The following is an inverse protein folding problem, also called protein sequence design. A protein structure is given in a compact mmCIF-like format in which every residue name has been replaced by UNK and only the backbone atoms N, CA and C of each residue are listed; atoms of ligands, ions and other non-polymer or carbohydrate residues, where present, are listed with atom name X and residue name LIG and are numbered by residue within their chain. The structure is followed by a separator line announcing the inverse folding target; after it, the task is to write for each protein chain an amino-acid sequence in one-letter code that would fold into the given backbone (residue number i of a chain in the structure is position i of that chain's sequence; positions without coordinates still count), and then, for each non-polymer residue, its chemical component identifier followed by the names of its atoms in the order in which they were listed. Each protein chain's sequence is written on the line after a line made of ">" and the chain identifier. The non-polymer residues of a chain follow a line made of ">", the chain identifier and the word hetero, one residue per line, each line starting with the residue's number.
data_IF_140869415593
#
_entry.id   IF_140869415593
#
_cell.length_a   1.000
_cell.length_b   1.000
_cell.length_c   1.000
_cell.angle_alpha   90.00
_cell.angle_beta   90.00
_cell.angle_gamma   90.00
#
_symmetry.space_group_name_H-M   'P 1'
#
loop_
_entity.id
_entity.type
_entity.pdbx_description
1 polymer ?
#
# COMPACT_ATOMS: atom_id res chain seq x y z
N UNK A 1 -22.09 -12.06 -6.46
CA UNK A 1 -21.09 -12.19 -6.48
C UNK A 1 -20.45 -13.37 -6.24
N UNK A 2 -19.57 -14.01 -6.75
CA UNK A 2 -19.20 -15.34 -6.46
C UNK A 2 -18.38 -15.65 -5.51
N UNK A 3 -18.23 -14.97 -4.36
CA UNK A 3 -17.56 -14.64 -3.14
C UNK A 3 -16.40 -15.15 -3.29
N UNK A 4 -15.76 -15.28 -4.39
CA UNK A 4 -13.94 -15.30 -4.83
C UNK A 4 -13.51 -14.09 -3.45
N UNK A 5 -12.97 -14.09 -2.87
CA UNK A 5 -11.67 -13.08 -2.34
C UNK A 5 -10.22 -13.43 -3.29
N UNK A 6 -10.04 -12.06 -3.31
CA UNK A 6 -8.62 -11.79 -4.38
C UNK A 6 -7.91 -11.44 -3.55
N UNK A 7 -6.52 -12.30 -3.13
CA UNK A 7 -5.47 -12.27 -2.15
C UNK A 7 -4.24 -11.81 -3.14
N UNK A 8 -4.31 -10.61 -2.99
CA UNK A 8 -2.98 -10.08 -3.93
C UNK A 8 -1.56 -9.95 -3.13
N UNK A 9 -2.16 -9.68 -1.93
CA UNK A 9 -0.57 -9.52 -0.80
C UNK A 9 0.04 -11.15 -1.24
N UNK A 10 -0.32 -12.02 -1.75
CA UNK A 10 0.08 -13.41 -1.91
C UNK A 10 0.64 -13.59 -3.83
N UNK A 11 0.59 -12.60 -4.45
CA UNK A 11 1.06 -12.57 -5.39
C UNK A 11 3.25 -12.87 -5.67
N UNK A 12 3.28 -13.22 -6.54
CA UNK A 12 4.23 -13.48 -6.64
C UNK A 12 5.16 -12.11 -6.87
N UNK A 13 6.02 -11.29 -6.91
CA UNK A 13 6.47 -10.22 -7.48
C UNK A 13 8.54 -10.34 -7.38
N UNK A 14 8.64 -11.81 -6.90
CA UNK A 14 10.02 -12.21 -6.95
C UNK A 14 10.12 -13.75 -6.69
N UNK A 15 9.98 -14.31 -8.09
CA UNK A 15 10.26 -16.07 -8.14
C UNK A 15 11.15 -16.79 -7.12
N UNK A 16 12.60 -15.46 -6.74
CA UNK A 16 13.44 -16.35 -5.88
C UNK A 16 13.49 -15.82 -4.31
N UNK A 17 12.29 -14.88 -4.22
CA UNK A 17 12.41 -13.85 -3.45
C UNK A 17 11.84 -14.73 -1.40
N UNK A 18 11.68 -14.11 -0.62
CA UNK A 18 11.28 -14.28 0.75
C UNK A 18 10.05 -15.51 0.53
N UNK A 19 10.47 -16.82 1.16
CA UNK A 19 9.56 -17.11 2.00
C UNK A 19 8.69 -17.09 2.30
N UNK A 20 7.20 -17.26 2.16
CA UNK A 20 5.73 -16.99 2.75
C UNK A 20 5.40 -18.22 3.21
N UNK A 21 4.46 -18.07 4.05
CA UNK A 21 3.62 -18.38 4.76
C UNK A 21 2.49 -19.47 4.55
N UNK A 22 1.99 -18.79 3.49
CA UNK A 22 1.39 -19.30 2.36
C UNK A 22 2.01 -20.45 1.05
N UNK A 23 3.10 -21.04 1.87
CA UNK A 23 3.65 -21.93 0.84
C UNK A 23 4.57 -21.57 -0.42
N UNK A 24 4.63 -19.83 -0.56
CA UNK A 24 5.03 -19.48 -1.81
C UNK A 24 6.44 -18.70 -1.95
N UNK A 25 6.56 -18.34 -2.58
CA UNK A 25 7.99 -17.35 -2.62
C UNK A 25 7.39 -16.25 -2.93
N UNK A 26 8.35 -14.44 -2.49
CA UNK A 26 8.55 -13.21 -3.05
C UNK A 26 6.89 -13.16 -3.12
N UNK A 27 6.36 -13.05 -2.32
CA UNK A 27 4.56 -12.93 -2.12
C UNK A 27 4.83 -11.05 -1.67
N UNK A 28 4.06 -10.49 -2.24
CA UNK A 28 4.30 -8.60 -2.25
C UNK A 28 3.83 -8.64 -0.68
N UNK A 29 3.09 -8.98 -0.01
CA UNK A 29 2.81 -8.92 1.19
C UNK A 29 4.36 -9.12 2.34
N UNK A 30 5.31 -9.92 1.53
CA UNK A 30 5.88 -9.89 2.46
C UNK A 30 7.36 -8.62 2.38
N UNK A 31 7.15 -7.92 1.05
CA UNK A 31 7.52 -6.62 1.11
C UNK A 31 6.96 -5.14 1.34
N UNK A 32 6.14 -5.21 1.57
CA UNK A 32 4.61 -4.04 2.19
C UNK A 32 4.08 -4.06 3.36
N UNK A 33 3.83 -5.20 3.87
CA UNK A 33 3.08 -5.17 5.29
C UNK A 33 3.54 -4.38 6.12
N UNK A 34 2.62 -3.42 6.84
CA UNK A 34 2.71 -2.25 7.80
C UNK A 34 3.99 -3.46 8.70
N UNK A 35 3.69 -4.52 9.54
CA UNK A 35 4.61 -5.04 9.98
C UNK A 35 6.20 -5.30 9.76
N UNK A 36 6.39 -5.65 8.30
CA UNK A 36 7.60 -5.76 8.12
C UNK A 36 8.05 -4.48 7.80
N UNK A 37 7.35 -3.59 7.51
CA UNK A 37 8.41 -1.97 7.18
C UNK A 37 8.42 -1.50 8.85
N UNK A 38 7.47 -1.67 9.54
CA UNK A 38 7.57 -1.46 11.13
C UNK A 38 8.96 -1.88 11.42
N UNK A 39 9.38 -2.44 10.98
CA UNK A 39 10.51 -4.10 11.95
C UNK A 39 11.59 -3.25 11.00
N UNK A 40 11.35 -3.47 10.01
CA UNK A 40 12.46 -2.35 8.90
C UNK A 40 12.84 -0.85 9.37
N UNK A 41 12.34 -0.20 9.80
CA UNK A 41 12.31 1.09 10.49
C UNK A 41 12.66 1.16 11.93
N UNK A 42 12.29 0.21 12.53
CA UNK A 42 12.87 -0.16 13.99
C UNK A 42 14.78 -0.24 13.76
N UNK A 43 14.94 -1.45 12.94
CA UNK A 43 16.40 -1.92 13.09
C UNK A 43 16.92 -0.25 11.94
N UNK A 44 16.70 0.07 11.29
CA UNK A 44 17.21 1.10 10.78
C UNK A 44 17.47 2.17 11.43
N UNK A 45 16.16 3.03 12.62
CA UNK A 45 16.39 3.91 13.57
C UNK A 45 16.68 3.67 14.42
N UNK A 46 17.18 2.81 15.07
CA UNK A 46 16.93 2.30 16.39
C UNK A 46 15.79 2.69 17.44
N UNK A 47 14.56 3.16 17.15
CA UNK A 47 13.19 3.36 17.68
C UNK A 47 11.94 2.61 17.59
N UNK A 48 11.44 1.77 18.88
CA UNK A 48 10.54 1.09 18.18
C UNK A 48 8.96 1.65 18.15
N UNK A 49 8.51 2.56 17.35
CA UNK A 49 7.60 3.11 16.96
C UNK A 49 6.81 1.83 16.06
N UNK A 50 4.99 2.81 15.99
CA UNK A 50 4.13 1.73 15.30
C UNK A 50 4.47 2.42 14.33
N UNK A 51 3.94 1.92 12.85
CA UNK A 51 4.13 2.15 11.57
C UNK A 51 3.52 3.36 11.15
N UNK A 52 1.97 3.95 12.09
CA UNK A 52 1.50 5.04 11.78
C UNK A 52 2.36 6.60 11.92
N UNK A 53 3.32 6.44 13.35
CA UNK A 53 3.86 6.68 13.84
C UNK A 53 5.24 7.40 12.89
N UNK A 54 5.56 6.52 12.83
CA UNK A 54 6.92 6.80 11.18
C UNK A 54 6.25 7.33 10.25
N UNK A 55 5.41 6.92 9.57
CA UNK A 55 4.60 7.70 8.33
C UNK A 55 4.51 8.76 8.71
N UNK A 56 4.00 9.67 9.82
CA UNK A 56 3.87 10.78 10.11
C UNK A 56 5.06 11.69 10.48
N UNK A 57 6.14 10.91 10.81
CA UNK A 57 7.50 11.74 10.96
C UNK A 57 7.64 11.70 9.88
N UNK A 58 7.59 10.35 8.47
CA UNK A 58 8.01 10.90 7.34
C UNK A 58 7.36 12.58 6.53
N UNK A 59 6.21 12.11 7.08
CA UNK A 59 5.36 13.31 6.15
C UNK A 59 5.94 14.51 6.93
N UNK A 60 6.53 14.72 7.88
CA UNK A 60 6.87 15.94 8.77
C UNK A 60 8.28 15.98 7.93
N UNK A 61 9.31 15.39 7.58
CA UNK A 61 10.29 15.33 6.96
C UNK A 61 10.12 15.87 5.37
N UNK A 62 9.15 15.35 4.42
CA UNK A 62 9.05 15.38 3.25
C UNK A 62 8.61 17.40 3.18
N UNK A 63 7.30 17.76 4.68
CA UNK A 63 7.14 18.94 4.86
C UNK A 63 8.57 20.17 4.85
N UNK A 64 9.57 19.95 5.54
CA UNK A 64 10.75 20.00 5.79
C UNK A 64 11.79 19.88 4.30
N UNK A 65 11.78 19.47 3.76
CA UNK A 65 12.39 18.80 2.30
C UNK A 65 12.21 19.97 1.36
N UNK A 66 10.32 20.48 1.48
CA UNK A 66 9.87 21.52 0.41
C UNK A 66 10.48 22.77 0.95
N UNK A 67 10.23 23.08 2.53
CA UNK A 67 10.95 24.27 2.49
C UNK A 67 12.47 24.57 2.34
N UNK A 68 13.52 23.17 1.60
CA UNK A 68 14.46 23.96 1.35
C UNK A 68 15.32 23.20 2.53
N UNK A 69 15.29 22.45 3.09
CA UNK A 69 15.70 21.93 4.52
C UNK A 69 16.21 20.24 4.32
N UNK A 70 17.51 20.35 4.57
CA UNK A 70 18.24 18.52 4.24
C UNK A 70 17.87 17.98 5.55
N UNK A 71 17.07 17.09 4.95
CA UNK A 71 17.20 15.03 5.92
C UNK A 71 18.75 15.22 6.51
N UNK A 72 18.15 14.81 7.65
CA UNK A 72 18.58 13.99 8.99
C UNK A 72 19.04 12.60 8.18
N UNK A 73 20.29 12.04 8.80
CA UNK A 73 20.75 10.68 8.54
C UNK A 73 19.42 9.62 9.02
N UNK A 74 18.74 10.05 9.55
CA UNK A 74 17.18 9.11 10.19
C UNK A 74 16.59 9.30 9.26
N UNK A 75 16.33 10.61 8.66
CA UNK A 75 15.01 10.79 8.07
C UNK A 75 15.65 9.75 6.33
N UNK A 76 16.96 10.09 5.97
CA UNK A 76 17.20 9.26 4.73
C UNK A 76 17.49 7.89 4.87
N UNK A 77 17.49 7.06 6.29
CA UNK A 77 17.25 5.93 6.12
C UNK A 77 15.91 5.67 5.99
N UNK A 78 14.64 6.66 6.78
CA UNK A 78 13.53 5.88 6.27
C UNK A 78 13.06 6.18 4.99
N UNK A 79 13.67 7.67 4.30
CA UNK A 79 13.55 7.45 2.96
C UNK A 79 13.48 5.97 2.14
N UNK A 80 14.39 5.28 2.38
CA UNK A 80 15.24 4.60 1.49
C UNK A 80 14.18 2.78 1.61
N UNK A 81 13.42 2.73 3.21
CA UNK A 81 12.65 1.90 3.43
C UNK A 81 11.19 1.59 2.80
N UNK A 82 10.94 3.54 2.90
CA UNK A 82 9.65 3.98 2.32
C UNK A 82 9.63 3.86 0.65
N UNK A 83 11.01 4.22 0.25
CA UNK A 83 10.64 4.42 -1.50
C UNK A 83 10.91 2.70 -1.92
N UNK A 84 11.76 1.96 -1.29
CA UNK A 84 11.77 0.58 -1.59
C UNK A 84 10.22 -0.04 -1.44
N UNK A 85 9.58 -0.19 -0.32
CA UNK A 85 8.03 -0.51 -0.20
C UNK A 85 7.09 0.27 -1.15
N UNK A 86 7.29 1.78 -1.34
CA UNK A 86 6.98 1.91 -2.84
C UNK A 86 7.26 1.26 -4.42
N UNK A 87 8.02 1.08 -4.70
CA UNK A 87 8.51 0.21 -5.92
C UNK A 87 7.81 -1.33 -5.58
N UNK A 88 7.60 -2.32 -4.56
CA UNK A 88 7.50 -3.44 -4.21
C UNK A 88 5.89 -3.11 -4.65
N UNK A 89 4.97 -2.14 -4.17
CA UNK A 89 4.11 -1.79 -4.04
C UNK A 89 3.63 -1.75 -5.81
N UNK A 90 3.93 -0.79 -6.56
CA UNK A 90 4.11 -0.46 -7.51
C UNK A 90 4.17 -1.61 -8.64
N UNK A 91 5.06 -2.58 -8.41
CA UNK A 91 5.46 -3.83 -9.07
C UNK A 91 3.75 -5.00 -8.92
N UNK A 92 3.93 -4.89 -7.51
CA UNK A 92 2.61 -5.90 -7.46
C UNK A 92 1.23 -4.98 -8.56
N UNK A 93 0.90 -3.61 -8.35
CA UNK A 93 -0.03 -3.17 -8.87
C UNK A 93 -0.19 -2.85 -10.20
N UNK A 94 1.10 -3.29 -11.02
CA UNK A 94 1.31 -3.57 -12.38
C UNK A 94 0.86 -4.87 -12.70
N UNK A 95 0.75 -5.88 -12.03
CA UNK A 95 0.54 -7.17 -12.50
C UNK A 95 -0.91 -7.00 -12.28
N UNK A 96 -1.67 -6.75 -10.97
CA UNK A 96 -2.98 -6.44 -11.09
C UNK A 96 -3.74 -5.63 -12.23
N UNK A 97 -3.02 -4.60 -12.62
CA UNK A 97 -4.00 -3.66 -13.22
C UNK A 97 -3.88 -4.08 -14.64
N UNK A 98 -2.41 -4.73 -14.81
CA UNK A 98 -3.03 -5.43 -16.48
C UNK A 98 -3.26 -6.61 -16.48
N UNK A 99 -3.93 -7.33 -15.32
CA UNK A 99 -5.01 -8.41 -15.28
C UNK A 99 -6.40 -8.16 -15.05
N UNK A 100 -6.76 -7.25 -14.62
CA UNK A 100 -8.00 -6.67 -14.31
C UNK A 100 -8.79 -5.28 -14.44
N UNK A 101 -7.69 -4.72 -15.09
CA UNK A 101 -8.27 -3.34 -15.72
C UNK A 101 -8.84 -2.36 -14.60
N UNK A 102 -8.71 -2.10 -13.91
CA UNK A 102 -9.47 -1.53 -12.73
C UNK A 102 -9.20 0.16 -12.95
N UNK A 103 -10.12 1.26 -12.98
CA UNK A 103 -10.53 1.87 -13.33
C UNK A 103 -9.34 3.01 -12.14
N UNK A 104 -9.13 2.53 -11.15
CA UNK A 104 -8.51 2.94 -10.03
C UNK A 104 -8.22 2.56 -8.57
N UNK A 105 -7.60 2.84 -8.10
CA UNK A 105 -6.74 1.51 -7.20
C UNK A 105 -6.83 2.28 -5.55
N UNK A 106 -7.61 1.80 -4.71
CA UNK A 106 -8.07 2.46 -3.24
C UNK A 106 -7.33 1.64 -2.81
N UNK A 107 -6.36 2.57 -2.29
CA UNK A 107 -5.28 2.52 -0.53
C UNK A 107 -6.19 2.47 0.51
N UNK A 108 -7.09 1.02 1.54
CA UNK A 108 -6.92 1.33 2.98
C UNK A 108 -6.73 0.90 4.07
N UNK A 109 -7.10 0.46 4.94
CA UNK A 109 -6.43 -0.02 6.30
C UNK A 109 -5.20 1.11 6.56
N UNK A 110 -4.07 -0.01 6.71
CA UNK A 110 -3.25 0.81 7.69
C UNK A 110 -2.04 1.51 6.16
N UNK A 111 -2.46 1.21 5.15
CA UNK A 111 -1.90 1.51 3.70
C UNK A 111 -2.42 2.94 3.64
N UNK A 112 -3.26 3.61 4.18
CA UNK A 112 -3.87 5.09 4.56
C UNK A 112 -3.08 5.69 5.17
N UNK A 113 -2.20 5.34 6.01
CA UNK A 113 -1.12 6.18 6.71
C UNK A 113 0.34 6.54 6.42
N UNK A 114 0.62 5.82 4.88
CA UNK A 114 1.59 5.88 4.21
C UNK A 114 1.31 7.34 3.59
N UNK A 115 2.52 8.22 3.49
CA UNK A 115 2.43 9.70 2.96
C UNK A 115 2.31 9.45 1.14
N UNK A 116 1.61 10.45 1.15
CA UNK A 116 1.13 10.85 -0.21
C UNK A 116 2.13 10.62 -1.24
N UNK A 117 2.74 11.11 -0.75
CA UNK A 117 4.32 11.46 -1.37
C UNK A 117 4.37 9.76 -2.73
N UNK A 118 4.92 8.98 -1.31
CA UNK A 118 5.23 7.60 -1.94
C UNK A 118 3.85 7.14 -2.40
N UNK A 119 2.65 7.29 -2.28
CA UNK A 119 1.41 6.73 -3.56
C UNK A 119 1.68 7.47 -4.76
N UNK A 120 2.11 9.06 -4.82
CA UNK A 120 2.22 9.40 -5.87
C UNK A 120 3.50 9.05 -6.82
N UNK A 121 4.22 8.33 -5.77
CA UNK A 121 5.32 7.86 -6.78
C UNK A 121 4.92 6.34 -7.20
N UNK A 122 4.34 5.64 -6.52
CA UNK A 122 3.30 4.30 -6.99
C UNK A 122 2.81 4.41 -8.42
N UNK A 123 1.94 5.37 -8.07
CA UNK A 123 1.19 5.83 -9.38
C UNK A 123 1.86 6.56 -10.55
N UNK A 124 2.77 7.14 -10.43
CA UNK A 124 3.67 7.11 -11.49
C UNK A 124 4.66 6.12 -12.27
N UNK A 125 4.65 5.17 -11.56
CA UNK A 125 5.87 3.98 -11.77
C UNK A 125 5.33 3.06 -12.15
N UNK A 126 3.28 2.63 -11.87
CA UNK A 126 2.42 2.28 -12.42
C UNK A 126 1.90 2.54 -13.68
N UNK A 127 1.88 3.46 -13.83
CA UNK A 127 1.14 4.62 -14.74
C UNK A 127 2.36 4.67 -15.93
N UNK A 128 3.60 4.67 -15.72
CA UNK A 128 4.93 4.19 -16.89
C UNK A 128 4.92 2.78 -17.28
N UNK A 129 4.52 1.86 -16.38
CA UNK A 129 4.81 0.58 -16.97
C UNK A 129 3.35 -0.60 -17.01
N UNK A 130 2.78 0.17 -16.70
CA UNK A 130 0.92 -0.93 -17.66
C UNK A 130 0.86 -0.91 -18.65
N UNK A 131 0.02 -1.76 -19.48
CA UNK A 131 -0.33 -2.11 -20.45
C UNK A 131 -1.24 -1.15 -21.69
N UNK A 132 -1.66 -0.36 -20.76
CA UNK A 132 -3.09 0.72 -21.11
C UNK A 132 -2.10 1.64 -20.88
N UNK A 133 -1.12 2.11 -20.63
CA UNK A 133 -0.19 3.57 -20.11
C UNK A 133 -0.69 5.12 -21.24
N UNK A 134 -1.03 4.05 -22.70
CA UNK A 134 -0.82 5.06 -23.85
C UNK A 134 -2.43 5.57 -23.47
N UNK A 135 -3.68 5.07 -23.08
CA UNK A 135 -4.59 5.19 -23.14
C UNK A 135 -5.35 5.77 -22.13
N UNK A 136 -4.97 5.76 -20.96
CA UNK A 136 -5.77 5.63 -19.73
C UNK A 136 -4.06 6.30 -18.59
N UNK A 137 -4.88 6.79 -17.75
CA UNK A 137 -3.88 6.65 -16.42
C UNK A 137 -4.59 5.83 -15.17
N UNK A 138 -4.25 5.15 -14.29
CA UNK A 138 -5.10 4.34 -12.93
C UNK A 138 -4.04 5.05 -11.96
N UNK A 139 -5.13 6.24 -11.63
CA UNK A 139 -4.93 7.09 -10.07
C UNK A 139 -4.96 5.64 -8.76
N UNK A 140 -4.02 6.33 -8.31
CA UNK A 140 -3.89 5.53 -7.03
C UNK A 140 -4.45 6.59 -5.63
N UNK A 141 -5.34 6.52 -4.93
CA UNK A 141 -6.02 7.51 -3.82
C UNK A 141 -6.16 6.35 -2.64
N UNK A 142 -6.22 7.20 -1.65
CA UNK A 142 -6.78 6.85 -0.04
C UNK A 142 -8.14 6.53 -0.47
N UNK A 143 -8.54 5.81 0.81
CA UNK A 143 -10.04 5.24 1.16
C UNK A 143 -10.20 6.37 1.86
N UNK A 144 -11.69 6.64 1.25
CA UNK A 144 -12.91 8.18 1.71
C UNK A 144 -12.55 8.05 3.63
N UNK A 145 -12.87 6.58 4.08
CA UNK A 145 -12.94 6.35 5.57
C UNK A 145 -11.87 6.39 6.39
N UNK A 146 -10.79 6.19 5.67
CA UNK A 146 -9.29 6.43 6.01
C UNK A 146 -8.90 4.74 6.45
N UNK A 147 -8.63 4.59 7.72
CA UNK A 147 -8.48 2.65 8.52
C UNK A 147 -10.03 2.20 8.77
N UNK A 148 -10.99 3.23 9.21
CA UNK A 148 -12.39 2.89 9.61
C UNK A 148 -12.89 2.28 8.36
N UNK A 149 -12.19 2.51 7.18
CA UNK A 149 -12.86 1.93 5.57
C UNK A 149 -13.80 0.33 5.86
N UNK A 150 -12.87 -0.59 6.08
CA UNK A 150 -12.86 -1.99 6.40
C UNK A 150 -14.64 -2.29 7.42
N UNK A 151 -14.43 -1.49 8.81
CA UNK A 151 -15.55 -1.58 9.49
C UNK A 151 -17.07 -1.26 8.83
N UNK A 152 -16.25 0.21 8.57
CA UNK A 152 -17.92 0.94 7.57
C UNK A 152 -18.35 0.16 6.99
N UNK A 153 -17.84 -0.44 5.95
CA UNK A 153 -17.68 -1.08 4.87
C UNK A 153 -18.56 -2.23 4.56
N UNK A 154 -18.00 -3.39 6.08
CA UNK A 154 -19.06 -4.60 6.68
C UNK A 154 -20.28 -4.05 7.21
N UNK A 155 -20.33 -2.81 7.58
CA UNK A 155 -21.58 -2.31 8.73
C UNK A 155 -22.34 -2.35 7.54
N UNK A 156 -21.97 -1.52 6.11
CA UNK A 156 -23.14 -1.11 5.36
C UNK A 156 -23.50 -2.43 4.58
N UNK A 157 -22.31 -3.16 4.51
CA UNK A 157 -22.90 -4.78 3.18
C UNK A 157 -24.16 -5.31 4.54
N UNK A 158 -23.77 -5.52 5.67
CA UNK A 158 -24.70 -6.40 6.80
C UNK A 158 -26.34 -5.61 6.40
N UNK A 159 -25.87 -3.43 6.45
CA UNK A 159 -27.51 -3.03 6.72
C UNK A 159 -28.04 -3.61 5.24
N UNK A 160 -26.90 -3.47 3.91
CA UNK A 160 -27.67 -3.75 2.63
C UNK A 160 -28.49 -4.99 2.98
N UNK A 161 -27.99 -6.02 3.23
CA UNK A 161 -28.40 -7.56 3.12
C UNK A 161 -29.48 -7.08 4.35
N UNK A 162 -29.75 -6.81 5.25
CA UNK A 162 -31.04 -6.81 5.93
C UNK A 162 -31.73 -6.11 5.59
N UNK A 163 -31.88 -5.08 4.19
CA UNK A 163 -33.02 -4.32 3.58
C UNK A 163 -33.37 -4.39 2.85
N UNK A 164 -32.32 -5.69 1.81
CA UNK A 164 -32.74 -6.82 0.62
C UNK A 164 -33.90 -7.89 1.23
N UNK A 165 -33.59 -7.86 2.28
CA UNK A 165 -34.27 -9.47 2.89
C UNK A 165 -33.30 -10.37 2.57
N UNK A 166 -31.85 -10.30 2.89
CA UNK A 166 -30.93 -11.34 2.51
C UNK A 166 -30.66 -11.72 3.86
N UNK A 167 -31.00 -11.66 5.28
CA UNK A 167 -30.64 -12.07 5.75
C UNK A 167 -32.06 -12.67 7.28
N UNK A 168 -33.24 -12.92 6.22
CA UNK A 168 -34.56 -13.58 6.59
C UNK A 168 -34.62 -14.54 6.48
#
# INVERSE_FOLDING_TARGET
>A
GTGMICELGHTSIDWNGIPCDCGNRGCLEKYISSDIIERRLMEATGDGKPFAAFCSEMEDALVKKEKGMEWTEREKKMDVIFSDMTEKLACGLISFCNSFNPQRVIIGHEGWWIPDYYLLQAEEILNCRQIFRKYRKIPIVKAFFGTESTRIGCTGALLTAIFNGGLI
#
